data_IF_840437563559
#
_entry.id   IF_840437563559
#
_cell.length_a   1.000
_cell.length_b   1.000
_cell.length_c   1.000
_cell.angle_alpha   90.00
_cell.angle_beta   90.00
_cell.angle_gamma   90.00
#
_symmetry.space_group_name_H-M   'P 1'
#
loop_
_entity.id
_entity.type
_entity.pdbx_description
1 polymer ?
#
# COMPACT_ATOMS: atom_id res chain seq x y z
N UNK A 1 7.77 11.57 13.94
CA UNK A 1 7.73 9.92 14.37
C UNK A 1 6.83 9.39 13.49
N UNK A 2 7.17 7.90 12.72
CA UNK A 2 6.58 7.20 11.84
C UNK A 2 5.09 7.06 12.29
N UNK A 3 4.00 6.74 11.64
CA UNK A 3 2.47 6.23 11.93
C UNK A 3 2.56 4.98 11.69
N UNK A 4 2.92 3.89 12.88
CA UNK A 4 2.32 2.69 12.61
C UNK A 4 1.53 2.03 12.58
N UNK A 5 1.02 1.01 11.48
CA UNK A 5 -0.06 -0.08 11.07
C UNK A 5 -0.43 -1.10 11.32
N UNK A 6 -1.52 -1.86 11.70
CA UNK A 6 -1.29 -2.98 11.91
C UNK A 6 -1.63 -3.61 10.11
N UNK A 7 -0.61 -3.97 9.42
CA UNK A 7 -0.63 -4.57 7.65
C UNK A 7 -1.42 -5.16 7.73
N UNK A 8 -2.23 -5.24 7.04
CA UNK A 8 -3.12 -6.12 6.61
C UNK A 8 -2.99 -7.60 5.62
N UNK A 9 -1.44 -7.22 5.06
CA UNK A 9 -0.77 -7.83 3.90
C UNK A 9 0.36 -8.75 4.83
N UNK A 10 1.03 -8.12 6.22
CA UNK A 10 2.34 -8.58 6.75
C UNK A 10 1.82 -9.05 8.00
N UNK A 11 0.32 -8.60 7.99
CA UNK A 11 0.02 -9.46 9.53
C UNK A 11 0.54 -8.68 10.77
N UNK A 12 1.55 -7.98 10.83
CA UNK A 12 2.06 -7.57 12.21
C UNK A 12 1.95 -5.73 12.01
N UNK A 13 2.04 -5.15 12.89
CA UNK A 13 3.09 -3.89 12.54
C UNK A 13 3.93 -3.48 11.85
N UNK A 14 3.53 -2.51 11.19
CA UNK A 14 4.80 -1.83 10.10
C UNK A 14 4.62 0.01 10.05
N UNK A 15 5.48 0.12 9.29
CA UNK A 15 5.18 1.91 9.34
C UNK A 15 4.31 2.07 7.91
N UNK A 16 3.30 2.87 8.27
CA UNK A 16 2.12 3.35 7.68
C UNK A 16 2.83 4.25 6.41
N UNK A 17 1.81 4.18 5.99
CA UNK A 17 1.84 5.37 4.14
C UNK A 17 2.01 7.01 4.84
N UNK A 18 2.91 7.60 4.43
CA UNK A 18 3.09 8.79 4.52
C UNK A 18 1.69 9.82 4.30
N UNK A 19 1.01 9.29 3.34
CA UNK A 19 -0.66 9.77 3.31
C UNK A 19 -1.17 9.25 1.94
N UNK A 20 -2.46 9.35 1.94
CA UNK A 20 -3.11 8.89 1.21
C UNK A 20 -2.98 8.72 0.14
N UNK A 21 -2.74 7.45 -1.04
CA UNK A 21 -2.27 7.47 -2.71
C UNK A 21 -3.46 7.98 -3.38
N UNK A 22 -4.83 7.56 -3.20
CA UNK A 22 -5.50 7.81 -4.08
C UNK A 22 -6.97 9.03 -2.87
N UNK A 23 -7.85 9.63 -3.68
CA UNK A 23 -8.35 10.10 -2.99
C UNK A 23 -9.68 9.26 -3.14
N UNK A 24 -10.51 9.50 -2.10
CA UNK A 24 -11.81 9.50 -1.74
C UNK A 24 -11.85 7.59 -0.60
N UNK A 25 -12.64 6.67 0.04
CA UNK A 25 -13.03 5.93 0.78
C UNK A 25 -11.81 4.89 0.59
N UNK A 26 -11.19 4.40 -0.66
CA UNK A 26 -10.43 3.63 -0.80
C UNK A 26 -8.79 3.81 -0.70
N UNK A 27 -8.71 4.99 -0.91
CA UNK A 27 -7.41 5.55 -0.51
C UNK A 27 -7.25 5.59 0.99
N UNK A 28 -8.18 5.98 1.46
CA UNK A 28 -8.68 6.37 2.82
C UNK A 28 -8.51 4.87 3.57
N UNK A 29 -8.72 3.50 3.38
CA UNK A 29 -8.84 2.39 3.58
C UNK A 29 -7.48 1.98 3.31
N UNK A 30 -6.97 1.98 2.26
CA UNK A 30 -5.25 1.78 2.07
C UNK A 30 -4.25 2.35 3.02
N UNK A 31 -4.29 3.24 2.96
CA UNK A 31 -3.68 4.24 3.66
C UNK A 31 -3.82 3.85 5.92
N UNK A 32 -5.55 3.68 6.02
CA UNK A 32 -5.23 3.05 7.26
C UNK A 32 -4.66 1.68 7.97
N UNK A 33 -4.89 0.48 6.33
CA UNK A 33 -4.21 -0.62 6.84
C UNK A 33 -3.11 -1.59 6.18
N UNK A 34 -2.63 -0.23 5.24
CA UNK A 34 -1.42 -0.95 4.30
C UNK A 34 -0.23 -0.36 4.72
N UNK A 35 0.83 -1.16 5.10
CA UNK A 35 2.43 -0.36 5.62
C UNK A 35 3.11 0.15 4.06
N UNK A 36 4.10 0.30 4.51
CA UNK A 36 5.31 1.19 3.23
C UNK A 36 5.37 0.05 2.22
N UNK A 37 5.89 -0.36 3.47
CA UNK A 37 6.38 -1.90 2.65
C UNK A 37 5.65 -2.81 1.81
N UNK A 38 4.44 -3.22 1.96
CA UNK A 38 3.62 -3.72 1.90
C UNK A 38 2.82 -2.95 0.09
N UNK A 39 3.06 -1.65 0.57
CA UNK A 39 2.76 -0.79 -0.82
C UNK A 39 4.19 -0.76 -2.04
N UNK A 40 4.65 -0.81 -1.47
CA UNK A 40 6.30 -0.89 -2.15
C UNK A 40 6.15 -2.58 -2.65
N UNK A 41 5.76 -3.90 -2.60
CA UNK A 41 5.49 -4.74 -2.72
C UNK A 41 4.64 -4.20 -4.23
N UNK A 42 3.09 -4.27 -3.66
CA UNK A 42 2.07 -4.17 -4.64
C UNK A 42 2.30 -2.97 -6.00
N UNK A 43 3.16 -1.92 -5.85
CA UNK A 43 3.61 -1.24 -7.18
C UNK A 43 4.94 -1.98 -8.04
N UNK A 44 5.46 -2.58 -7.52
CA UNK A 44 6.45 -3.90 -8.29
C UNK A 44 5.28 -4.62 -8.89
N UNK A 45 4.23 -5.45 -8.47
CA UNK A 45 3.36 -6.39 -8.74
C UNK A 45 2.14 -5.72 -9.99
N UNK A 46 2.18 -4.50 -9.96
CA UNK A 46 1.54 -3.56 -10.51
C UNK A 46 1.64 -3.25 -11.86
N UNK A 47 3.49 -2.85 -11.82
CA UNK A 47 4.03 -2.27 -12.61
C UNK A 47 4.43 -3.58 -13.99
N UNK A 48 4.46 -5.09 -13.23
CA UNK A 48 4.75 -6.02 -14.05
C UNK A 48 3.48 -6.84 -14.17
N UNK A 49 1.95 -6.69 -13.89
CA UNK A 49 1.05 -6.92 -14.22
C UNK A 49 0.38 -6.18 -16.04
N UNK A 50 0.81 -4.56 -15.59
CA UNK A 50 1.12 -3.45 -16.60
C UNK A 50 1.79 -4.21 -18.05
N UNK A 51 2.85 -3.99 -17.61
CA UNK A 51 4.03 -4.76 -18.71
C UNK A 51 3.62 -5.93 -19.26
N UNK A 52 3.20 -7.01 -18.58
CA UNK A 52 2.58 -8.40 -19.07
C UNK A 52 1.12 -8.71 -19.73
N UNK A 53 0.58 -7.76 -19.55
CA UNK A 53 -0.85 -7.48 -20.66
C UNK A 53 -0.56 -6.63 -21.50
N UNK A 54 0.40 -5.83 -21.65
CA UNK A 54 0.85 -4.38 -22.33
C UNK A 54 -0.56 -3.33 -22.15
N UNK A 55 -0.46 -2.57 -21.29
CA UNK A 55 -1.75 -1.82 -20.87
C UNK A 55 -1.48 -0.50 -20.90
#
# INVERSE_FOLDING_TARGET
>A
MARMVQCVKLGREAEGLDRPTYPGPLGQRIFENVSKEAWQGWIRFQTMLVNENRL
#
